data_IF_301065579210
#
_entry.id   IF_301065579210
#
_cell.length_a   1.000
_cell.length_b   1.000
_cell.length_c   1.000
_cell.angle_alpha   90.00
_cell.angle_beta   90.00
_cell.angle_gamma   90.00
#
_symmetry.space_group_name_H-M   'P 1'
#
loop_
_entity.id
_entity.type
_entity.pdbx_description
1 polymer ?
#
# COMPACT_ATOMS: atom_id res chain seq x y z
N UNK A 1 1.07 14.32 23.53
CA UNK A 1 -0.46 13.81 23.97
C UNK A 1 -0.65 15.11 25.34
N UNK A 2 0.00 15.13 25.77
CA UNK A 2 -0.16 16.59 26.92
C UNK A 2 -1.33 17.74 26.74
N UNK A 3 -1.76 17.98 25.18
CA UNK A 3 -3.11 18.88 24.71
C UNK A 3 -4.52 17.93 24.68
N UNK A 4 -4.34 16.55 25.17
CA UNK A 4 -5.23 15.81 25.28
C UNK A 4 -6.22 16.09 26.18
N UNK A 5 -7.49 15.98 26.68
CA UNK A 5 -7.89 16.07 27.87
C UNK A 5 -7.41 14.55 28.81
N UNK A 6 -7.60 14.73 29.88
CA UNK A 6 -6.88 13.50 30.63
C UNK A 6 -7.67 11.90 30.49
N UNK A 7 -9.11 12.49 29.90
CA UNK A 7 -10.08 11.28 29.80
C UNK A 7 -10.01 10.78 28.44
N UNK A 8 -9.03 11.09 27.24
CA UNK A 8 -9.19 10.89 26.14
C UNK A 8 -9.46 9.48 25.60
N UNK A 9 -9.70 9.21 24.60
CA UNK A 9 -9.47 8.00 23.77
C UNK A 9 -8.24 7.52 23.08
N UNK A 10 -7.59 6.80 23.04
CA UNK A 10 -6.36 6.63 21.80
C UNK A 10 -6.72 5.42 21.49
N UNK A 11 -6.88 5.38 19.57
CA UNK A 11 -6.89 4.81 19.27
C UNK A 11 -5.33 4.43 18.16
N UNK A 12 -5.43 3.07 18.36
CA UNK A 12 -3.52 2.74 17.45
C UNK A 12 -4.15 1.60 16.52
N UNK A 13 -4.57 2.56 15.26
CA UNK A 13 -4.27 1.30 13.94
C UNK A 13 -3.19 0.43 13.65
N UNK A 14 -3.21 -0.67 12.92
CA UNK A 14 -2.73 -1.59 12.70
C UNK A 14 -1.65 -1.71 14.32
N UNK A 15 -2.17 -1.66 15.44
CA UNK A 15 -1.36 -2.02 16.33
C UNK A 15 -0.16 -2.76 16.34
N UNK A 16 -0.16 -3.49 15.60
CA UNK A 16 0.92 -4.97 16.23
C UNK A 16 2.07 -4.37 14.89
N UNK A 17 2.01 -3.17 14.48
CA UNK A 17 3.03 -2.20 13.48
C UNK A 17 3.54 -1.05 14.52
N UNK A 18 2.32 -0.02 14.84
CA UNK A 18 2.52 1.14 15.20
C UNK A 18 3.22 1.23 17.32
N UNK A 19 2.39 0.13 17.49
CA UNK A 19 2.95 -0.50 18.71
C UNK A 19 4.45 -0.42 18.96
N UNK A 20 5.89 -1.47 18.49
CA UNK A 20 7.13 -1.70 17.90
C UNK A 20 7.26 0.05 17.35
N UNK A 21 6.95 0.18 16.31
CA UNK A 21 7.33 1.68 16.14
C UNK A 21 7.53 2.67 17.25
N UNK A 22 6.70 3.09 18.12
CA UNK A 22 6.10 4.21 18.72
C UNK A 22 7.42 3.68 19.81
N UNK A 23 7.60 2.44 20.33
CA UNK A 23 8.95 2.40 20.95
C UNK A 23 9.99 2.35 20.28
N UNK A 24 10.26 2.08 18.96
CA UNK A 24 11.51 2.02 18.57
C UNK A 24 11.65 4.05 17.95
N UNK A 25 11.16 4.45 18.37
CA UNK A 25 11.28 5.92 18.00
C UNK A 25 12.46 6.80 18.87
N UNK A 26 12.26 6.69 20.04
CA UNK A 26 13.25 7.20 21.34
C UNK A 26 14.53 6.76 20.86
N UNK A 27 14.84 5.06 20.81
CA UNK A 27 15.94 4.56 20.54
C UNK A 27 16.79 4.74 19.32
N UNK A 28 16.28 4.96 18.08
CA UNK A 28 16.45 5.43 17.47
C UNK A 28 16.99 6.82 17.17
N UNK A 29 16.19 8.01 17.90
CA UNK A 29 16.69 9.21 17.90
C UNK A 29 17.97 9.35 18.54
N UNK A 30 17.46 8.55 20.16
CA UNK A 30 18.89 9.09 21.22
C UNK A 30 20.43 8.67 20.47
N UNK A 31 20.21 6.71 20.10
CA UNK A 31 21.77 6.42 19.32
C UNK A 31 22.34 7.78 18.03
N UNK A 32 20.95 8.16 17.24
CA UNK A 32 21.79 8.97 16.15
C UNK A 32 22.54 10.25 17.16
N UNK A 33 21.65 10.68 17.91
CA UNK A 33 21.98 12.60 18.85
C UNK A 33 23.27 11.87 19.88
N UNK A 34 23.80 10.88 20.23
CA UNK A 34 24.81 10.48 21.15
C UNK A 34 25.94 10.73 20.71
N UNK A 35 26.12 10.21 19.46
CA UNK A 35 27.11 10.21 17.62
C UNK A 35 27.08 11.70 18.12
N UNK A 36 26.01 12.68 17.79
CA UNK A 36 26.63 13.79 17.26
C UNK A 36 27.15 14.77 18.48
N UNK A 37 26.55 14.49 19.76
CA UNK A 37 27.15 14.88 21.02
C UNK A 37 28.48 14.19 21.14
N UNK A 38 28.81 13.01 21.03
CA UNK A 38 30.29 12.63 20.95
C UNK A 38 30.98 13.08 20.54
N UNK A 39 31.04 13.56 19.10
CA UNK A 39 31.98 14.30 18.18
C UNK A 39 32.20 15.69 18.48
N UNK A 40 31.56 16.45 19.29
CA UNK A 40 30.80 17.56 19.61
C UNK A 40 30.24 18.67 18.15
N UNK A 41 29.16 17.92 17.95
CA UNK A 41 28.11 19.01 16.87
C UNK A 41 27.38 19.30 17.84
N UNK A 42 26.63 18.30 18.35
CA UNK A 42 25.86 18.89 19.68
C UNK A 42 25.71 19.05 21.26
N UNK A 43 25.39 19.77 21.39
CA UNK A 43 25.72 20.35 23.21
C UNK A 43 24.96 18.91 23.73
N UNK A 44 25.27 18.43 24.92
CA UNK A 44 24.23 17.35 25.45
C UNK A 44 23.23 17.67 25.73
N UNK A 45 22.29 19.46 25.97
CA UNK A 45 20.98 19.13 26.43
C UNK A 45 20.41 18.90 24.49
N UNK A 46 20.84 18.83 23.30
CA UNK A 46 20.10 17.96 22.34
C UNK A 46 19.74 17.14 22.46
N UNK A 47 19.71 15.80 23.19
CA UNK A 47 19.37 14.40 24.20
C UNK A 47 18.08 15.16 24.58
N UNK A 48 17.58 16.18 25.00
CA UNK A 48 16.40 16.28 26.00
C UNK A 48 15.34 16.65 24.82
N UNK A 49 15.99 17.29 23.70
CA UNK A 49 14.76 17.65 22.36
C UNK A 49 14.44 16.09 21.70
N UNK A 50 13.50 15.51 22.49
CA UNK A 50 13.35 13.65 21.69
C UNK A 50 11.69 13.45 21.94
N UNK A 51 11.63 12.16 20.83
CA UNK A 51 10.38 11.47 21.33
C UNK A 51 10.19 11.10 22.72
N UNK A 52 9.00 10.62 23.33
CA UNK A 52 8.46 9.88 24.31
C UNK A 52 9.51 8.76 24.54
N UNK A 53 9.79 8.15 25.53
CA UNK A 53 9.81 6.60 25.68
C UNK A 53 8.89 5.78 25.71
N UNK A 54 8.97 4.79 25.62
CA UNK A 54 7.99 4.10 25.40
C UNK A 54 6.87 3.61 27.24
N UNK A 55 7.28 4.05 28.11
CA UNK A 55 7.30 3.83 29.28
C UNK A 55 5.99 5.67 29.66
N UNK A 56 7.44 6.59 29.11
CA UNK A 56 6.16 8.19 29.14
C UNK A 56 4.84 7.85 28.32
N UNK A 57 4.90 6.82 26.95
CA UNK A 57 3.55 7.13 26.42
C UNK A 57 3.09 5.71 26.89
N UNK A 58 2.90 4.94 27.57
CA UNK A 58 2.07 4.43 28.53
C UNK A 58 1.52 5.10 29.85
N UNK A 59 2.24 6.22 30.24
CA UNK A 59 1.49 6.84 31.17
C UNK A 59 0.84 7.95 30.75
N UNK A 60 0.76 8.68 29.37
CA UNK A 60 0.42 9.66 29.16
C UNK A 60 -0.87 9.13 28.28
N UNK A 61 -1.42 7.92 27.95
CA UNK A 61 -2.47 7.37 27.28
C UNK A 61 -3.07 6.36 28.41
N UNK A 62 -4.28 7.01 28.75
CA UNK A 62 -5.25 6.97 29.78
C UNK A 62 -5.94 5.28 29.21
N UNK A 63 -6.51 5.44 28.19
CA UNK A 63 -7.74 4.57 27.32
C UNK A 63 -7.45 4.84 26.13
N UNK A 64 -7.13 2.93 25.52
CA UNK A 64 -6.44 2.94 24.53
C UNK A 64 -7.26 1.52 23.78
N UNK A 65 -7.31 1.65 22.61
CA UNK A 65 -7.90 0.67 21.79
C UNK A 65 -6.55 0.12 20.78
N UNK A 66 -6.58 -0.80 20.70
CA UNK A 66 -5.21 -1.58 19.93
C UNK A 66 -6.56 -2.16 18.44
N UNK A 67 -6.36 -1.77 17.37
CA UNK A 67 -6.90 -2.14 16.30
C UNK A 67 -6.16 -2.87 15.78
N UNK A 68 -6.40 -4.31 15.43
CA UNK A 68 -5.34 -5.56 14.19
C UNK A 68 -6.00 -6.74 14.27
N UNK A 69 -5.97 -6.86 12.85
CA UNK A 69 -5.83 -8.43 12.55
C UNK A 69 -5.58 -9.31 13.17
N UNK A 70 -4.50 -9.17 13.51
CA UNK A 70 -3.38 -9.74 14.11
C UNK A 70 -2.13 -9.04 15.57
N UNK A 71 -2.71 -8.68 16.78
CA UNK A 71 -2.83 -8.28 17.48
C UNK A 71 -1.31 -8.71 18.57
N UNK A 72 -0.75 -7.64 18.34
CA UNK A 72 1.29 -8.52 19.03
C UNK A 72 1.10 -8.84 20.69
N UNK A 73 2.20 -9.14 21.26
CA UNK A 73 2.01 -9.47 22.35
C UNK A 73 1.68 -8.78 23.11
N UNK A 74 2.16 -7.62 23.22
CA UNK A 74 2.08 -6.31 24.34
C UNK A 74 0.53 -6.21 24.07
N UNK A 75 -0.27 -5.88 23.17
CA UNK A 75 -1.41 -5.74 22.97
C UNK A 75 -2.24 -7.00 23.91
N UNK A 76 -2.23 -8.03 23.78
CA UNK A 76 -2.62 -9.15 24.07
C UNK A 76 -2.72 -9.04 25.58
N UNK A 77 -1.30 -8.94 25.93
CA UNK A 77 -1.15 -8.52 27.56
C UNK A 77 -1.38 -8.10 27.95
N UNK A 78 -1.46 -6.43 27.34
CA UNK A 78 -2.13 -5.38 28.24
C UNK A 78 -3.57 -5.38 28.26
N UNK A 79 -4.47 -5.86 27.27
CA UNK A 79 -5.60 -6.48 27.31
C UNK A 79 -6.19 -7.29 28.37
N UNK A 80 -5.35 -8.14 29.09
CA UNK A 80 -5.36 -9.55 29.44
C UNK A 80 -6.10 -10.22 28.83
N UNK A 81 -5.94 -10.81 27.86
CA UNK A 81 -6.71 -11.42 26.93
C UNK A 81 -8.03 -11.38 26.28
N UNK A 82 -8.32 -10.25 27.13
CA UNK A 82 -9.65 -9.91 26.22
C UNK A 82 -9.73 -8.68 25.15
N UNK A 83 -10.56 -9.75 24.01
CA UNK A 83 -10.51 -9.40 22.65
C UNK A 83 -11.97 -9.47 22.29
N UNK A 84 -12.11 -7.87 21.55
CA UNK A 84 -13.44 -7.73 20.62
C UNK A 84 -12.85 -8.20 19.49
N UNK A 85 -14.12 -9.47 18.65
CA UNK A 85 -13.67 -10.12 17.67
C UNK A 85 -14.74 -9.43 16.84
N UNK A 86 -13.78 -9.17 15.18
CA UNK A 86 -15.13 -8.55 14.35
C UNK A 86 -14.51 -9.36 13.44
N UNK A 87 -15.05 -10.44 12.67
CA UNK A 87 -14.59 -10.96 11.65
C UNK A 87 -15.68 -11.00 10.45
N UNK A 88 -17.10 -10.70 10.93
CA UNK A 88 -18.04 -10.64 9.74
C UNK A 88 -17.99 -9.43 8.89
N UNK A 89 -17.72 -9.27 7.51
CA UNK A 89 -17.55 -8.67 6.46
C UNK A 89 -19.52 -8.15 6.14
N UNK A 90 -18.96 -6.90 5.79
CA UNK A 90 -20.72 -6.48 5.64
C UNK A 90 -21.01 -7.27 4.40
N UNK A 91 -20.49 -7.30 3.24
CA UNK A 91 -20.47 -7.76 1.83
C UNK A 91 -20.19 -9.34 1.95
N UNK A 92 -20.44 -9.44 3.14
CA UNK A 92 -20.46 -11.80 2.75
C UNK A 92 -19.41 -12.36 3.04
N UNK A 93 -18.45 -11.35 2.40
CA UNK A 93 -16.98 -11.73 1.66
C UNK A 93 -16.19 -13.08 2.60
N UNK A 94 -15.46 -13.81 2.61
CA UNK A 94 -14.79 -15.13 3.44
C UNK A 94 -13.64 -15.06 3.19
N UNK A 95 -13.13 -15.48 4.81
CA UNK A 95 -11.75 -15.59 4.65
C UNK A 95 -11.05 -16.70 3.50
N UNK A 96 -10.40 -16.26 2.44
CA UNK A 96 -9.40 -17.37 1.31
C UNK A 96 -9.27 -18.19 2.22
N UNK A 97 -9.53 -19.77 0.94
CA UNK A 97 -8.99 -21.34 1.62
C UNK A 97 -6.97 -20.93 0.89
N UNK A 98 -6.57 -21.82 1.91
CA UNK A 98 -5.22 -22.02 2.19
C UNK A 98 -4.81 -23.37 1.73
N UNK A 99 -4.08 -23.57 0.56
CA UNK A 99 -3.43 -24.62 0.69
C UNK A 99 -2.05 -25.00 0.30
N UNK A 100 -1.45 -25.96 0.59
CA UNK A 100 0.02 -26.07 0.36
C UNK A 100 0.64 -27.28 -0.51
N UNK A 101 1.24 -26.58 -1.16
CA UNK A 101 1.96 -27.02 -2.59
C UNK A 101 3.61 -27.37 -1.83
N UNK A 102 4.06 -28.37 -2.62
CA UNK A 102 5.65 -28.75 -2.51
C UNK A 102 6.54 -27.63 -3.13
N UNK A 103 7.82 -27.54 -2.84
CA UNK A 103 8.83 -26.15 -3.51
C UNK A 103 9.21 -26.58 -4.70
N UNK A 104 9.55 -28.32 -4.69
CA UNK A 104 9.66 -29.20 -5.95
C UNK A 104 8.73 -28.76 -7.42
N UNK A 105 8.65 -27.80 -8.14
CA UNK A 105 7.92 -27.66 -9.48
C UNK A 105 7.50 -26.43 -9.29
N UNK A 106 7.29 -25.57 -8.14
CA UNK A 106 6.73 -24.81 -7.56
C UNK A 106 6.75 -23.35 -8.57
N UNK A 107 7.73 -23.01 -9.57
CA UNK A 107 7.64 -21.78 -10.57
C UNK A 107 6.23 -22.38 -11.39
N UNK A 108 6.47 -23.59 -12.32
CA UNK A 108 5.55 -23.58 -12.92
C UNK A 108 4.30 -24.13 -12.46
N UNK A 109 3.91 -24.44 -11.61
CA UNK A 109 2.76 -24.61 -10.53
C UNK A 109 2.16 -23.10 -10.52
N UNK A 110 2.77 -22.10 -10.36
CA UNK A 110 2.68 -20.77 -9.90
C UNK A 110 2.38 -19.97 -11.39
N UNK A 111 2.84 -20.45 -12.61
CA UNK A 111 2.55 -19.74 -13.99
C UNK A 111 1.58 -20.56 -14.15
N UNK A 112 1.21 -22.09 -14.23
CA UNK A 112 -0.36 -22.47 -14.14
C UNK A 112 -1.66 -21.39 -13.92
N UNK A 113 -1.39 -21.28 -12.41
CA UNK A 113 -2.14 -20.49 -11.87
C UNK A 113 -2.05 -19.45 -12.14
N UNK A 114 -0.98 -18.36 -12.30
CA UNK A 114 -1.29 -16.99 -13.24
C UNK A 114 -2.33 -16.45 -13.94
N UNK A 115 -1.81 -18.03 -15.57
CA UNK A 115 -2.65 -18.03 -16.46
C UNK A 115 -4.07 -17.79 -15.89
N UNK A 116 -4.00 -18.95 -15.20
CA UNK A 116 -5.67 -18.99 -14.97
C UNK A 116 -6.47 -18.01 -14.72
N UNK A 117 -5.78 -16.74 -13.79
CA UNK A 117 -6.39 -16.15 -12.86
C UNK A 117 -6.51 -14.67 -13.84
N UNK A 118 -5.24 -14.76 -15.03
CA UNK A 118 -5.48 -13.67 -15.87
C UNK A 118 -6.25 -13.88 -16.82
N UNK A 119 -6.55 -15.24 -17.42
CA UNK A 119 -7.92 -15.37 -18.11
C UNK A 119 -8.97 -15.15 -17.58
N UNK A 120 -9.24 -14.73 -16.67
CA UNK A 120 -9.89 -14.51 -16.13
C UNK A 120 -10.52 -12.92 -15.17
N UNK A 121 -9.45 -12.25 -16.01
CA UNK A 121 -9.27 -10.84 -15.42
C UNK A 121 -9.04 -10.73 -14.44
N UNK A 122 -8.37 -11.62 -13.83
CA UNK A 122 -8.18 -11.43 -11.94
C UNK A 122 -5.85 -11.28 -11.88
N UNK A 123 -6.51 -10.85 -10.75
CA UNK A 123 -4.78 -10.30 -10.63
C UNK A 123 -3.99 -11.17 -9.00
N UNK A 124 -2.54 -11.37 -9.71
CA UNK A 124 -1.96 -12.23 -8.72
C UNK A 124 -0.76 -11.09 -7.83
N UNK A 125 -0.83 -11.42 -6.40
CA UNK A 125 0.35 -11.20 -5.42
C UNK A 125 1.40 -12.82 -5.22
N UNK A 126 2.65 -12.22 -4.90
CA UNK A 126 3.62 -13.03 -4.94
C UNK A 126 4.76 -12.50 -3.75
N UNK A 127 4.43 -13.35 -3.06
CA UNK A 127 5.79 -12.99 -1.91
C UNK A 127 6.94 -13.76 -1.60
N UNK A 128 7.70 -13.39 -1.99
CA UNK A 128 9.17 -13.77 -1.63
C UNK A 128 9.93 -13.75 -0.75
N UNK A 129 11.20 -14.01 0.01
CA UNK A 129 12.16 -13.43 0.80
C UNK A 129 13.18 -12.72 0.86
N UNK A 130 13.73 -12.62 -0.68
CA UNK A 130 14.81 -11.19 -0.78
C UNK A 130 14.41 -10.81 -1.56
N UNK A 131 15.22 -9.68 -2.19
CA UNK A 131 15.27 -8.69 -3.51
C UNK A 131 15.44 -9.67 -4.39
N UNK A 132 16.59 -10.39 -4.85
CA UNK A 132 17.06 -11.08 -5.66
C UNK A 132 16.26 -11.88 -6.08
N UNK A 133 15.50 -12.62 -5.07
CA UNK A 133 14.78 -13.94 -5.70
C UNK A 133 13.40 -13.05 -6.41
N UNK A 134 12.40 -11.74 -5.89
CA UNK A 134 11.99 -11.30 -6.47
C UNK A 134 12.10 -10.85 -8.18
N UNK A 135 13.06 -10.14 -8.03
CA UNK A 135 13.99 -9.76 -9.02
C UNK A 135 13.95 -11.43 -10.12
N UNK A 136 14.90 -12.08 -9.63
CA UNK A 136 15.30 -13.48 -10.57
C UNK A 136 13.45 -13.73 -11.06
N UNK A 137 12.55 -13.81 -10.62
CA UNK A 137 11.16 -14.63 -10.28
C UNK A 137 10.11 -13.61 -11.55
N UNK A 138 10.51 -12.42 -11.04
CA UNK A 138 10.28 -11.18 -12.41
C UNK A 138 10.42 -11.84 -13.69
N UNK A 139 11.77 -11.42 -13.77
CA UNK A 139 12.28 -12.04 -14.86
C UNK A 139 11.97 -12.73 -15.80
N UNK A 140 11.83 -14.03 -15.16
CA UNK A 140 11.29 -15.41 -15.75
C UNK A 140 9.93 -15.52 -15.67
N UNK A 141 8.95 -14.58 -15.15
CA UNK A 141 7.78 -14.60 -15.29
C UNK A 141 7.85 -13.93 -16.69
N UNK A 142 8.45 -13.08 -17.04
CA UNK A 142 8.29 -11.69 -18.06
C UNK A 142 8.73 -12.50 -19.22
N UNK A 143 9.98 -13.32 -19.34
CA UNK A 143 10.02 -14.17 -20.17
C UNK A 143 9.50 -15.31 -20.65
N UNK A 144 8.80 -15.99 -19.37
CA UNK A 144 7.44 -16.99 -19.59
C UNK A 144 6.51 -16.19 -20.65
N UNK A 145 6.48 -14.63 -20.94
CA UNK A 145 4.96 -14.15 -21.47
C UNK A 145 4.27 -13.92 -20.57
N UNK A 146 4.31 -13.54 -19.25
CA UNK A 146 3.32 -12.84 -18.47
C UNK A 146 3.23 -11.31 -17.95
N UNK A 147 2.68 -10.24 -17.87
CA UNK A 147 2.69 -9.50 -17.68
C UNK A 147 2.66 -8.95 -15.97
N UNK A 148 4.30 -8.85 -15.61
CA UNK A 148 4.78 -8.61 -14.19
C UNK A 148 5.26 -7.56 -13.92
N UNK A 149 4.85 -6.85 -12.35
CA UNK A 149 6.09 -6.03 -12.51
C UNK A 149 6.71 -6.43 -11.06
N UNK A 150 7.62 -5.60 -10.12
CA UNK A 150 8.28 -6.08 -9.02
C UNK A 150 7.81 -4.72 -8.23
N UNK A 151 7.61 -5.00 -6.92
CA UNK A 151 7.30 -4.51 -5.93
C UNK A 151 8.69 -4.16 -4.96
N UNK A 152 9.58 -3.47 -4.59
CA UNK A 152 10.44 -2.96 -3.52
C UNK A 152 10.45 -1.89 -2.57
N UNK A 153 11.40 -2.05 -1.51
CA UNK A 153 11.05 -1.03 -0.42
C UNK A 153 11.71 0.29 -0.66
N UNK A 154 12.22 0.52 -1.88
CA UNK A 154 13.13 1.70 -2.27
C UNK A 154 12.36 2.26 -3.30
N UNK A 155 11.27 1.94 -4.26
CA UNK A 155 10.41 2.64 -4.82
C UNK A 155 9.15 3.69 -3.98
N UNK A 156 9.52 5.20 -4.74
CA UNK A 156 9.39 5.98 -4.22
C UNK A 156 7.20 5.88 -3.91
N UNK A 157 6.79 6.55 -3.22
CA UNK A 157 5.46 6.62 -2.77
C UNK A 157 4.38 7.05 -4.07
N UNK A 158 4.97 8.03 -5.09
CA UNK A 158 3.99 8.01 -5.97
C UNK A 158 4.28 6.65 -7.59
N UNK A 159 5.50 6.56 -7.71
CA UNK A 159 5.93 5.53 -8.29
C UNK A 159 4.97 4.15 -7.79
N UNK A 160 5.06 3.67 -6.42
CA UNK A 160 4.43 2.05 -6.00
C UNK A 160 2.83 2.77 -6.43
N UNK A 161 2.36 3.89 -5.83
CA UNK A 161 1.13 3.98 -6.36
C UNK A 161 0.32 4.41 -7.24
N UNK A 162 1.26 4.25 -8.56
CA UNK A 162 1.06 4.05 -9.98
C UNK A 162 1.00 2.51 -10.54
N UNK A 163 2.23 1.98 -9.70
CA UNK A 163 1.87 0.55 -9.82
C UNK A 163 0.94 -0.22 -9.54
N UNK A 164 1.00 0.32 -8.22
CA UNK A 164 -0.97 -0.16 -7.76
C UNK A 164 -2.17 0.26 -8.58
N UNK A 165 -1.91 1.38 -9.15
CA UNK A 165 -2.64 1.29 -9.87
C UNK A 165 -3.25 0.44 -11.79
N UNK A 166 -1.94 0.34 -11.82
CA UNK A 166 -1.33 0.16 -13.26
C UNK A 166 -1.81 -1.70 -12.74
N UNK A 167 -1.46 -2.50 -11.76
CA UNK A 167 -2.48 -3.72 -11.60
C UNK A 167 -3.91 -3.46 -11.56
N UNK A 168 -4.51 -2.75 -10.92
CA UNK A 168 -5.67 -2.68 -10.96
C UNK A 168 -6.63 -2.02 -12.54
N UNK A 169 -5.92 -1.63 -13.16
CA UNK A 169 -6.41 -1.74 -14.94
C UNK A 169 -6.05 -2.66 -15.44
N UNK A 170 -4.97 -3.12 -15.24
CA UNK A 170 -4.91 -4.53 -15.74
C UNK A 170 -3.48 -4.39 -16.94
N UNK A 171 -3.12 -3.39 -16.67
CA UNK A 171 -1.83 -3.33 -17.13
C UNK A 171 -1.10 -4.38 -17.21
N UNK A 172 -1.20 -4.91 -16.28
CA UNK A 172 -0.41 -6.37 -15.57
C UNK A 172 -0.82 -6.79 -14.35
N UNK A 173 -0.68 -7.98 -14.53
CA UNK A 173 -1.78 -9.42 -14.10
C UNK A 173 -1.12 -9.62 -12.73
N UNK A 174 0.51 -9.55 -12.37
CA UNK A 174 1.26 -10.20 -11.27
C UNK A 174 2.00 -8.92 -10.52
N UNK A 175 1.89 -9.06 -9.27
CA UNK A 175 3.24 -8.22 -8.70
C UNK A 175 3.98 -8.82 -7.39
N UNK A 176 4.71 -9.04 -7.84
CA UNK A 176 5.94 -10.09 -7.19
C UNK A 176 6.19 -8.99 -5.98
N UNK A 177 6.49 -9.32 -4.52
CA UNK A 177 6.97 -8.41 -3.76
C UNK A 177 7.70 -9.40 -2.33
N UNK A 178 8.31 -8.99 -1.29
CA UNK A 178 8.92 -9.11 -0.08
C UNK A 178 7.81 -8.50 0.83
N UNK A 179 7.50 -7.72 1.16
CA UNK A 179 6.85 -7.37 1.82
C UNK A 179 5.59 -6.56 1.54
N UNK A 180 4.21 -7.27 1.03
CA UNK A 180 3.34 -6.98 0.68
C UNK A 180 2.36 -6.26 1.85
N UNK A 181 2.67 -6.16 3.09
CA UNK A 181 1.67 -6.10 4.13
C UNK A 181 1.51 -4.59 4.41
N UNK A 182 2.98 -3.65 3.89
CA UNK A 182 2.66 -2.21 4.35
C UNK A 182 2.27 -1.19 3.32
N UNK A 183 1.12 -1.73 2.18
CA UNK A 183 1.82 -0.70 1.14
C UNK A 183 -0.07 -0.36 0.83
N UNK A 184 -0.90 -1.11 1.87
CA UNK A 184 -2.26 -0.55 2.25
C UNK A 184 -3.14 -0.90 0.77
N UNK A 185 -2.22 -2.64 0.31
CA UNK A 185 -2.85 -2.73 -0.61
C UNK A 185 -4.56 -3.33 -0.54
N UNK A 186 -5.52 -2.48 -0.78
CA UNK A 186 -6.79 -3.09 -1.02
C UNK A 186 -7.71 -3.23 -2.21
N UNK A 187 -7.06 -3.98 -2.96
CA UNK A 187 -6.96 -4.58 -4.55
C UNK A 187 -8.26 -5.36 -5.00
N UNK A 188 -9.62 -5.62 -4.78
CA UNK A 188 -10.78 -6.35 -4.70
C UNK A 188 -10.23 -7.21 -6.20
N UNK A 189 -9.54 -6.60 -7.08
CA UNK A 189 -9.13 -7.41 -8.29
C UNK A 189 -7.73 -8.71 -8.14
N UNK A 190 -7.73 -8.71 -6.70
CA UNK A 190 -6.52 -10.06 -6.49
C UNK A 190 -7.27 -10.98 -6.09
N UNK A 191 -7.18 -12.07 -6.96
CA UNK A 191 -7.86 -13.39 -6.31
C UNK A 191 -6.93 -14.48 -6.08
N UNK A 192 -5.80 -14.34 -6.46
CA UNK A 192 -4.51 -15.30 -5.80
C UNK A 192 -3.13 -14.82 -5.07
N UNK A 193 -3.51 -14.99 -4.41
CA UNK A 193 -2.02 -14.68 -3.34
C UNK A 193 -1.27 -15.91 -2.89
N UNK A 194 0.12 -16.04 -3.12
CA UNK A 194 1.36 -17.01 -3.54
C UNK A 194 2.03 -16.74 -2.33
N UNK A 195 2.50 -17.00 -1.72
CA UNK A 195 3.33 -17.25 -0.81
C UNK A 195 4.57 -18.46 -0.99
N UNK A 196 6.33 -17.54 -1.85
CA UNK A 196 7.07 -18.78 -1.93
C UNK A 196 7.49 -18.97 -0.45
N UNK A 197 8.63 -19.87 -0.35
CA UNK A 197 9.13 -20.19 0.78
C UNK A 197 8.29 -20.23 2.42
N UNK A 198 6.65 -20.46 2.50
CA UNK A 198 6.03 -20.58 3.40
C UNK A 198 6.86 -21.41 4.50
N UNK A 199 7.59 -21.60 4.57
CA UNK A 199 8.00 -23.06 5.44
C UNK A 199 9.37 -22.11 6.09
N UNK A 200 10.33 -21.16 5.50
CA UNK A 200 11.02 -20.45 6.23
C UNK A 200 10.51 -19.56 7.52
N UNK A 201 10.66 -19.57 8.62
CA UNK A 201 11.07 -19.21 9.48
C UNK A 201 11.63 -17.56 9.75
N UNK A 202 10.95 -16.69 10.51
CA UNK A 202 11.19 -15.28 10.20
C UNK A 202 9.84 -14.37 10.50
N UNK A 203 10.61 -13.08 10.40
CA UNK A 203 9.77 -11.61 10.24
C UNK A 203 8.43 -12.44 9.17
N UNK A 204 8.88 -12.30 7.93
CA UNK A 204 7.97 -12.37 7.01
C UNK A 204 6.88 -13.63 6.96
N UNK A 205 7.85 -14.50 7.62
CA UNK A 205 6.87 -15.71 7.59
C UNK A 205 6.45 -16.37 9.23
N UNK A 206 5.89 -15.31 10.13
CA UNK A 206 5.15 -15.70 11.41
C UNK A 206 4.25 -15.96 10.87
N UNK A 207 3.18 -16.27 11.67
CA UNK A 207 1.76 -16.56 12.02
C UNK A 207 0.88 -15.05 11.50
N UNK A 208 1.14 -14.13 12.20
CA UNK A 208 0.78 -12.98 11.55
C UNK A 208 0.76 -12.11 10.45
N UNK A 209 2.41 -12.44 9.58
CA UNK A 209 2.69 -11.60 8.70
C UNK A 209 1.80 -13.02 7.76
N UNK A 210 1.68 -14.41 7.67
CA UNK A 210 1.18 -14.99 6.87
C UNK A 210 -0.69 -14.86 6.89
N UNK A 211 -1.27 -14.64 8.04
CA UNK A 211 -2.47 -14.23 8.36
C UNK A 211 -3.13 -12.75 7.41
N UNK A 212 -1.98 -11.83 7.52
CA UNK A 212 -2.10 -10.76 6.80
C UNK A 212 -1.79 -10.72 5.41
N UNK A 213 -0.85 -11.59 4.95
CA UNK A 213 -0.51 -11.44 3.66
C UNK A 213 -1.81 -12.40 2.82
N UNK A 214 -1.96 -13.79 3.69
CA UNK A 214 -3.19 -14.23 3.02
C UNK A 214 -4.59 -13.55 3.51
N UNK A 215 -4.93 -12.12 3.82
CA UNK A 215 -5.85 -11.71 4.14
C UNK A 215 -5.83 -10.47 2.74
N UNK A 216 -5.50 -10.69 1.90
CA UNK A 216 -4.93 -9.47 0.80
C UNK A 216 -6.15 -10.52 -0.32
N UNK A 217 -6.11 -11.45 0.05
CA UNK A 217 -7.33 -12.54 -0.80
C UNK A 217 -8.97 -12.26 -0.59
N UNK A 218 -8.80 -11.93 0.66
CA UNK A 218 -10.04 -11.72 1.39
C UNK A 218 -11.42 -10.70 0.82
N UNK A 219 -10.58 -10.05 -0.43
CA UNK A 219 -11.53 -9.08 -0.88
C UNK A 219 -12.26 -9.43 -2.55
N UNK A 220 -11.94 -10.82 -2.44
CA UNK A 220 -12.52 -11.43 -3.67
C UNK A 220 -13.06 -12.67 -3.50
N UNK A 221 -14.16 -13.13 -3.86
CA UNK A 221 -15.44 -13.79 -4.05
C UNK A 221 -14.20 -15.47 -4.29
N UNK A 222 -13.32 -15.54 -5.42
CA UNK A 222 -12.91 -16.37 -5.47
C UNK A 222 -11.44 -16.31 -4.63
N UNK A 223 -11.43 -15.59 -3.80
CA UNK A 223 -9.99 -15.45 -3.35
C UNK A 223 -9.42 -16.85 -2.85
N UNK A 224 -7.70 -17.04 -3.23
CA UNK A 224 -7.51 -18.10 -2.75
C UNK A 224 -5.97 -17.77 -2.43
N UNK A 225 -5.51 -18.45 -1.52
CA UNK A 225 -3.61 -18.42 -1.15
C UNK A 225 -3.19 -19.82 -1.54
N UNK A 226 -1.97 -19.41 -1.87
CA UNK A 226 -0.81 -20.86 -1.77
C UNK A 226 0.24 -20.52 -1.20
N UNK A 227 0.45 -21.26 -0.59
CA UNK A 227 1.82 -21.48 0.41
C UNK A 227 2.80 -22.74 -0.11
N UNK A 228 4.04 -22.23 -0.67
CA UNK A 228 5.02 -23.25 -1.16
C UNK A 228 6.19 -23.51 0.17
N UNK A 229 6.03 -24.60 0.18
CA UNK A 229 7.15 -24.73 1.17
C UNK A 229 6.69 -26.42 1.35
N UNK A 230 7.95 -26.97 1.81
CA UNK A 230 8.31 -28.76 1.80
C UNK A 230 7.76 -28.81 3.29
N UNK A 231 7.72 -28.49 4.53
CA UNK A 231 6.97 -28.65 6.11
C UNK A 231 6.12 -27.75 6.55
N UNK A 232 5.21 -28.22 7.54
CA UNK A 232 4.40 -27.09 7.94
C UNK A 232 4.50 -27.23 8.98
N UNK A 233 5.22 -25.35 9.39
CA UNK A 233 5.79 -25.05 10.23
C UNK A 233 4.57 -24.51 11.34
N UNK A 234 4.91 -24.48 12.74
CA UNK A 234 3.63 -24.02 13.58
C UNK A 234 3.87 -23.00 12.84
N UNK A 235 3.90 -21.92 12.60
CA UNK A 235 3.53 -20.49 12.53
C UNK A 235 2.56 -20.85 11.12
N UNK A 236 2.50 -21.24 9.71
CA UNK A 236 1.36 -22.03 9.20
C UNK A 236 0.89 -22.47 9.74
N UNK A 237 0.67 -23.37 10.98
CA UNK A 237 -0.52 -24.26 11.65
C UNK A 237 -1.24 -23.44 11.62
N UNK A 238 -0.68 -22.46 12.82
CA UNK A 238 -1.81 -21.50 13.37
C UNK A 238 -2.28 -20.51 12.56
N UNK A 239 -1.47 -20.03 11.30
CA UNK A 239 -2.25 -19.33 10.42
C UNK A 239 -3.35 -20.26 9.41
N UNK A 240 -3.10 -21.15 9.48
CA UNK A 240 -4.19 -21.62 8.68
C UNK A 240 -5.73 -22.17 9.54
N UNK A 241 -5.19 -22.54 10.95
CA UNK A 241 -6.09 -22.80 11.95
C UNK A 241 -7.24 -21.17 11.99
N UNK A 242 -6.22 -20.51 12.31
CA UNK A 242 -7.28 -19.43 12.69
C UNK A 242 -8.12 -18.70 11.13
N UNK A 243 -7.67 -18.66 9.86
CA UNK A 243 -8.13 -18.87 8.99
C UNK A 243 -9.16 -19.45 8.62
N UNK A 244 -9.44 -21.12 9.02
CA UNK A 244 -10.12 -21.63 8.21
C UNK A 244 -11.27 -21.27 10.06
N UNK A 245 -10.94 -21.19 10.66
CA UNK A 245 -11.80 -20.66 12.10
C UNK A 245 -12.79 -19.37 11.57
N UNK A 246 -12.17 -18.68 11.15
CA UNK A 246 -12.72 -17.17 10.87
C UNK A 246 -14.01 -17.78 9.49
N UNK A 247 -13.23 -18.82 8.79
CA UNK A 247 -13.87 -18.99 7.52
C UNK A 247 -15.35 -19.67 7.69
N UNK A 248 -15.18 -20.62 8.54
CA UNK A 248 -16.36 -21.51 8.93
C UNK A 248 -17.51 -20.91 9.76
N UNK A 249 -17.08 -19.57 10.84
CA UNK A 249 -17.81 -18.26 11.05
C UNK A 249 -18.59 -17.33 10.17
N UNK A 250 -18.04 -17.40 9.27
CA UNK A 250 -18.09 -16.36 8.31
C UNK A 250 -19.48 -17.09 7.27
N UNK A 251 -18.98 -18.62 6.97
CA UNK A 251 -19.79 -19.13 6.00
C UNK A 251 -21.30 -19.32 6.75
N UNK A 252 -20.88 -19.76 8.40
CA UNK A 252 -22.45 -20.26 9.00
C UNK A 252 -23.04 -18.94 8.97
N UNK A 253 -22.53 -17.76 9.09
CA UNK A 253 -23.26 -16.62 9.69
C UNK A 253 -24.16 -16.08 8.25
N UNK A 254 -23.25 -16.40 6.90
CA UNK A 254 -24.12 -16.00 5.79
C UNK A 254 -24.85 -16.84 4.99
N UNK A 255 -24.80 -18.07 5.48
CA UNK A 255 -26.22 -19.12 5.51
C UNK A 255 -27.67 -19.01 6.41
N UNK A 256 -26.97 -18.25 7.60
CA UNK A 256 -28.24 -18.06 8.32
C UNK A 256 -28.97 -17.19 8.10
N UNK A 257 -28.07 -16.27 7.62
CA UNK A 257 -28.73 -14.59 6.97
C UNK A 257 -29.21 -14.35 5.47
N UNK A 258 -29.06 -15.22 4.90
CA UNK A 258 -29.53 -15.62 3.14
C UNK A 258 -28.53 -14.67 2.68
N UNK A 259 -27.00 -14.06 3.01
CA UNK A 259 -26.16 -13.19 2.54
C UNK A 259 -25.12 -14.10 1.08
N UNK A 260 -25.05 -13.33 0.21
CA UNK A 260 -24.61 -14.32 -0.99
C UNK A 260 -22.95 -13.14 -0.61
N UNK A 261 -22.02 -13.94 -0.85
CA UNK A 261 -20.83 -12.97 -1.12
C UNK A 261 -20.48 -12.28 -2.20
N UNK A 262 -20.39 -10.97 -2.09
CA UNK A 262 -20.24 -10.24 -3.28
C UNK A 262 -18.63 -9.33 -3.24
N UNK A 263 -18.10 -9.54 -4.13
CA UNK A 263 -16.65 -8.77 -4.15
C UNK A 263 -17.02 -7.00 -4.44
N UNK A 264 -16.66 -6.52 -3.81
CA UNK A 264 -15.97 -5.05 -3.89
C UNK A 264 -15.82 -4.61 -5.28
N UNK A 265 -16.86 -3.74 -6.10
CA UNK A 265 -16.21 -2.64 -7.03
C UNK A 265 -16.10 -1.49 -6.38
N UNK A 266 -14.57 -1.48 -6.46
CA UNK A 266 -14.26 -0.03 -5.86
C UNK A 266 -13.96 0.74 -7.10
N UNK A 267 -14.09 2.01 -7.63
CA UNK A 267 -13.72 2.90 -8.28
C UNK A 267 -12.11 3.14 -8.60
N UNK A 268 -11.38 3.06 -9.46
CA UNK A 268 -10.15 2.89 -9.71
C UNK A 268 -9.54 4.99 -9.65
N UNK A 269 -10.59 5.85 -9.87
CA UNK A 269 -10.08 7.16 -9.58
C UNK A 269 -10.31 7.48 -8.01
N UNK A 270 -10.82 6.46 -7.05
CA UNK A 270 -10.66 7.10 -5.20
C UNK A 270 -8.83 7.07 -4.75
N UNK A 271 -7.92 6.06 -5.92
CA UNK A 271 -6.95 6.06 -4.90
C UNK A 271 -6.18 6.70 -5.68
N UNK A 272 -6.27 7.59 -6.86
CA UNK A 272 -5.29 8.80 -6.84
C UNK A 272 -6.56 9.94 -5.65
N UNK A 273 -7.77 10.15 -6.02
CA UNK A 273 -9.02 10.85 -5.35
C UNK A 273 -8.38 11.63 -4.37
N UNK A 274 -8.29 10.69 -3.30
CA UNK A 274 -7.59 10.82 -1.74
C UNK A 274 -6.56 10.92 -1.59
N UNK A 275 -5.05 11.32 -2.69
CA UNK A 275 -3.83 12.07 -2.46
C UNK A 275 -3.52 13.04 -3.41
N UNK A 276 -4.30 13.43 -4.47
CA UNK A 276 -4.12 14.58 -4.78
C UNK A 276 -5.17 15.56 -4.41
N UNK A 277 -6.65 15.39 -3.39
CA UNK A 277 -6.69 16.47 -2.38
C UNK A 277 -5.37 16.99 -1.54
N UNK A 278 -4.43 16.19 -1.11
CA UNK A 278 -3.32 16.78 -0.19
C UNK A 278 -2.21 17.23 -0.62
N UNK A 279 -1.85 16.84 -1.73
CA UNK A 279 -0.79 17.89 -2.68
C UNK A 279 -1.40 17.61 -4.59
N UNK A 280 -1.27 18.98 -4.90
CA UNK A 280 -1.67 19.75 -6.73
C UNK A 280 -1.87 18.24 -7.67
N UNK A 281 -3.57 18.52 -7.48
CA UNK A 281 -3.89 18.01 -9.31
C UNK A 281 -3.22 19.02 -10.49
N UNK A 282 -1.96 17.88 -10.47
CA UNK A 282 -2.04 18.11 -12.03
C UNK A 282 -2.50 17.12 -12.93
N UNK A 283 -3.96 17.36 -13.52
CA UNK A 283 -4.04 15.90 -14.93
C UNK A 283 -3.37 16.60 -16.12
N UNK A 284 -2.69 15.62 -16.22
CA UNK A 284 -2.67 15.84 -17.89
C UNK A 284 -3.83 15.98 -18.89
N UNK A 285 -4.31 16.38 -19.43
CA UNK A 285 -5.27 16.34 -20.15
C UNK A 285 -4.69 16.84 -21.78
N UNK A 286 -4.41 16.09 -22.87
CA UNK A 286 -3.87 16.18 -24.12
C UNK A 286 -4.93 17.42 -24.73
N UNK A 287 -4.19 18.44 -24.60
CA UNK A 287 -5.01 19.90 -25.36
C UNK A 287 -3.77 19.53 -26.55
N UNK A 288 -4.72 19.58 -27.69
CA UNK A 288 -4.29 19.34 -29.21
C UNK A 288 -3.13 20.44 -29.12
N UNK A 289 -1.97 19.99 -29.19
CA UNK A 289 -0.65 20.80 -29.87
C UNK A 289 -0.75 21.62 -31.28
N UNK A 290 -1.85 21.36 -31.97
CA UNK A 290 -1.65 21.92 -33.21
C UNK A 290 -2.00 23.53 -33.29
N UNK A 291 -2.46 23.75 -32.71
CA UNK A 291 -2.91 25.36 -32.58
C UNK A 291 -2.31 26.66 -32.32
N UNK A 292 -1.53 25.69 -31.49
CA UNK A 292 0.04 26.59 -30.85
C UNK A 292 1.29 26.73 -31.59
N UNK A 293 1.65 25.99 -32.22
CA UNK A 293 2.71 25.37 -33.03
C UNK A 293 3.07 26.45 -33.85
N UNK A 294 1.61 27.09 -34.33
CA UNK A 294 2.21 28.60 -35.72
C UNK A 294 2.21 29.56 -35.36
N UNK A 295 2.71 29.98 -34.07
CA UNK A 295 2.63 31.19 -33.39
C UNK A 295 4.39 31.73 -33.68
N UNK A 296 4.88 32.66 -34.25
CA UNK A 296 5.95 32.96 -34.07
C UNK A 296 6.61 33.50 -32.91
N UNK A 297 7.80 33.24 -32.63
CA UNK A 297 8.27 33.26 -31.01
C UNK A 297 8.41 34.96 -30.67
N UNK A 298 8.46 35.90 -31.79
CA UNK A 298 8.09 37.18 -31.89
C UNK A 298 7.06 37.71 -30.84
N UNK A 299 6.08 36.83 -31.04
CA UNK A 299 4.59 37.12 -30.88
C UNK A 299 4.25 36.39 -29.39
N UNK A 300 5.06 35.36 -28.99
CA UNK A 300 5.02 34.75 -27.88
C UNK A 300 4.75 35.19 -26.34
N UNK A 301 5.29 36.87 -26.20
CA UNK A 301 5.44 37.40 -24.68
C UNK A 301 4.03 37.99 -24.88
N UNK A 302 3.46 38.75 -26.17
CA UNK A 302 2.35 39.03 -26.02
C UNK A 302 0.91 38.03 -25.95
N UNK A 303 1.07 36.76 -26.68
CA UNK A 303 0.03 35.60 -26.09
C UNK A 303 0.10 35.04 -24.87
N UNK A 304 1.82 35.42 -24.42
CA UNK A 304 1.32 34.50 -22.61
C UNK A 304 0.86 36.28 -21.82
N UNK A 305 1.19 37.28 -21.89
CA UNK A 305 0.76 38.07 -21.22
C UNK A 305 -1.01 37.94 -21.52
N UNK A 306 -1.67 38.34 -22.21
CA UNK A 306 -3.06 37.88 -22.41
C UNK A 306 -3.56 36.47 -21.62
N UNK A 307 -2.85 35.44 -21.82
CA UNK A 307 -2.49 33.95 -20.91
C UNK A 307 -3.33 34.59 -19.61
N UNK A 308 -2.37 35.36 -19.33
CA UNK A 308 -1.96 35.47 -17.78
C UNK A 308 -3.22 36.26 -16.83
N UNK A 309 -3.56 37.25 -18.08
CA UNK A 309 -4.90 37.86 -17.80
C UNK A 309 -6.44 36.96 -17.28
N UNK A 310 -6.32 36.38 -18.58
CA UNK A 310 -7.54 35.46 -18.97
C UNK A 310 -7.61 34.42 -17.52
N UNK A 311 -5.84 33.41 -17.21
CA UNK A 311 -6.12 32.81 -16.06
C UNK A 311 -6.12 33.83 -14.46
N UNK A 312 -5.83 34.94 -14.54
CA UNK A 312 -6.26 35.90 -13.36
C UNK A 312 -7.74 35.96 -13.09
N UNK A 313 -8.34 36.27 -14.51
CA UNK A 313 -9.86 36.48 -14.35
C UNK A 313 -10.60 35.45 -13.86
N UNK A 314 -10.08 34.25 -14.67
CA UNK A 314 -10.89 33.10 -14.80
C UNK A 314 -10.32 32.35 -12.73
N UNK A 315 -9.26 32.83 -11.87
CA UNK A 315 -9.00 32.53 -10.66
C UNK A 315 -9.93 33.71 -9.82
N UNK A 316 -10.35 34.64 -10.19
CA UNK A 316 -11.02 35.65 -9.69
C UNK A 316 -12.38 35.23 -9.72
N UNK A 317 -13.05 34.19 -10.76
CA UNK A 317 -14.57 33.78 -10.68
C UNK A 317 -14.40 32.72 -10.04
N UNK A 318 -13.10 31.95 -9.18
CA UNK A 318 -13.44 30.44 -8.69
C UNK A 318 -13.18 29.34 -9.68
N UNK A 319 -12.98 29.61 -10.95
CA UNK A 319 -13.14 28.79 -12.14
C UNK A 319 -11.75 28.63 -12.20
N UNK A 320 -11.17 27.44 -11.12
CA UNK A 320 -9.83 26.90 -10.89
C UNK A 320 -9.54 26.22 -12.08
N UNK A 321 -10.15 25.17 -12.66
CA UNK A 321 -9.43 24.10 -13.58
C UNK A 321 -9.00 24.75 -14.97
N UNK A 322 -10.33 26.00 -15.19
CA UNK A 322 -9.60 26.97 -15.98
C UNK A 322 -8.26 27.52 -16.20
N UNK A 323 -8.20 28.15 -14.77
CA UNK A 323 -7.47 28.76 -14.59
C UNK A 323 -5.70 28.25 -14.38
N UNK A 324 -5.89 26.51 -14.30
CA UNK A 324 -4.91 25.66 -14.30
C UNK A 324 -4.61 25.43 -15.74
N UNK A 325 -5.63 24.97 -16.29
CA UNK A 325 -5.06 24.96 -18.02
C UNK A 325 -4.49 26.28 -18.62
N UNK A 326 -4.70 27.04 -18.47
CA UNK A 326 -4.03 28.49 -18.77
C UNK A 326 -2.49 28.83 -18.15
N UNK A 327 -2.42 28.32 -17.02
CA UNK A 327 -1.36 28.05 -16.35
C UNK A 327 -0.32 27.29 -17.03
N UNK A 328 -0.64 25.95 -17.48
CA UNK A 328 0.07 25.04 -17.38
C UNK A 328 0.57 25.40 -19.34
N UNK A 329 -0.23 26.00 -20.15
CA UNK A 329 -0.43 26.21 -21.24
C UNK A 329 0.47 27.27 -21.49
N UNK A 330 0.66 28.50 -20.22
CA UNK A 330 1.58 29.76 -20.53
C UNK A 330 3.11 28.56 -20.44
N UNK A 331 3.10 28.28 -19.38
CA UNK A 331 4.31 27.09 -18.96
C UNK A 331 5.30 26.35 -20.02
N UNK A 332 4.00 25.81 -21.10
CA UNK A 332 4.95 25.38 -22.17
C UNK A 332 5.09 26.64 -23.33
N UNK A 333 4.50 27.19 -22.76
CA UNK A 333 4.88 28.65 -24.23
C UNK A 333 6.14 29.46 -24.19
N UNK A 334 6.82 29.42 -22.32
CA UNK A 334 7.35 29.91 -21.75
C UNK A 334 8.96 29.07 -21.94
N UNK A 335 8.67 27.86 -21.45
CA UNK A 335 9.85 27.10 -22.23
C UNK A 335 10.19 26.84 -23.63
N UNK A 336 8.98 27.31 -24.73
CA UNK A 336 9.44 27.30 -25.92
C UNK A 336 9.78 28.77 -26.15
N UNK A 337 9.79 30.13 -25.64
CA UNK A 337 10.52 30.98 -25.89
C UNK A 337 12.01 30.73 -24.98
N UNK A 338 12.18 30.29 -24.31
CA UNK A 338 13.59 29.88 -23.81
C UNK A 338 14.12 28.78 -24.45
N UNK A 339 13.59 28.12 -25.87
CA UNK A 339 14.56 27.44 -26.21
C UNK A 339 14.68 25.79 -25.91
N UNK A 340 13.57 25.66 -25.10
CA UNK A 340 14.14 24.83 -24.22
C UNK A 340 13.54 23.09 -24.56
N UNK A 341 12.56 23.20 -25.66
CA UNK A 341 11.77 22.34 -26.28
C UNK A 341 12.28 23.12 -28.04
N UNK A 342 13.46 22.52 -28.89
CA UNK A 342 13.28 22.32 -30.03
C UNK A 342 14.55 20.82 -30.11
N UNK A 343 14.38 19.97 -30.55
CA UNK A 343 14.38 19.37 -32.32
C UNK A 343 13.51 17.89 -31.86
N UNK A 344 12.17 17.72 -33.19
CA UNK A 344 11.86 17.20 -33.76
C UNK A 344 11.32 15.81 -33.09
#
# INVERSE_FOLDING_TARGET
MDYLPRDALVIIDESHQTVPQVRGMYHGDRSRKETLVEYGFRLPSALDNRPLNFAEFERAVNQVIYVSATPGPYELKRAGGRVVEQIIRPTGLIDPPIAVRAIKGQIDDLIHEIRGRAAADQRVLVTTLTKRMAEDLTDYLAEAGIRVRYLHSDIDTLERNEIIRDLRLGKFDVLVGINLLREGLDIPEVSLVAILDADKEGFLRSSGSLIQTSGRAARNVEGRVLFYADTVTDAMREAMAETERRRAMQTAYNREHGITPESIKKSIQDILGSIYERDYYTVPKETDPAADAYVPRENLPALISTLEKEMKAAAKKLEFERAAELRDRIRLLERRRLGILDPV
#
